data_IF_927511077260
#
_entry.id   IF_927511077260
#
_cell.length_a   1.000
_cell.length_b   1.000
_cell.length_c   1.000
_cell.angle_alpha   90.00
_cell.angle_beta   90.00
_cell.angle_gamma   90.00
#
_symmetry.space_group_name_H-M   'P 1'
#
loop_
_entity.id
_entity.type
_entity.pdbx_description
1 polymer ?
#
# COMPACT_ATOMS: atom_id res chain seq x y z
N UNK A 1 1.23 -71.21 27.36
CA UNK A 1 2.66 -70.98 27.84
C UNK A 1 2.39 -68.90 27.45
N UNK A 2 2.54 -68.67 28.11
CA UNK A 2 3.01 -67.63 29.34
C UNK A 2 4.34 -67.09 28.46
N UNK A 3 4.73 -65.58 28.50
CA UNK A 3 4.36 -64.76 29.70
C UNK A 3 4.43 -63.21 28.69
N UNK A 4 3.94 -62.73 29.67
CA UNK A 4 4.11 -60.65 29.90
C UNK A 4 5.26 -60.60 30.15
N UNK A 5 5.89 -59.08 29.12
CA UNK A 5 6.55 -58.35 29.73
C UNK A 5 6.42 -57.09 29.31
N UNK A 6 6.44 -56.01 30.76
CA UNK A 6 5.96 -55.06 30.53
C UNK A 6 7.44 -54.25 30.99
N UNK A 7 7.68 -52.83 30.09
CA UNK A 7 8.48 -51.84 30.27
C UNK A 7 8.18 -50.61 30.27
N UNK A 8 7.82 -49.98 31.32
CA UNK A 8 7.88 -48.49 31.33
C UNK A 8 8.67 -47.58 31.04
N UNK A 9 8.45 -46.95 30.75
CA UNK A 9 9.77 -46.25 30.55
C UNK A 9 8.88 -44.71 30.16
N UNK A 10 8.71 -43.59 31.90
CA UNK A 10 8.22 -42.41 31.66
C UNK A 10 9.54 -41.51 31.45
N UNK A 11 8.59 -40.11 30.56
CA UNK A 11 9.36 -39.13 30.61
C UNK A 11 8.54 -38.00 30.92
N UNK A 12 9.25 -36.66 32.11
CA UNK A 12 8.82 -35.90 32.49
C UNK A 12 8.13 -35.14 31.68
N UNK A 13 7.10 -34.31 31.96
CA UNK A 13 6.40 -33.17 31.59
C UNK A 13 7.16 -31.92 32.11
N UNK A 14 8.20 -31.09 31.71
CA UNK A 14 8.23 -29.68 32.50
C UNK A 14 7.24 -28.61 31.96
N UNK A 15 6.64 -28.10 33.00
CA UNK A 15 5.50 -27.48 32.73
C UNK A 15 6.53 -26.07 32.59
N UNK A 16 6.25 -25.05 31.50
CA UNK A 16 7.02 -23.89 31.87
C UNK A 16 6.21 -23.17 32.24
N UNK A 17 6.00 -22.17 33.38
CA UNK A 17 5.37 -21.28 33.76
C UNK A 17 5.95 -19.88 33.35
N UNK A 18 4.99 -18.94 32.72
CA UNK A 18 5.23 -17.83 32.17
C UNK A 18 5.04 -16.98 32.99
N UNK A 19 5.43 -15.91 33.82
CA UNK A 19 5.01 -15.30 34.97
C UNK A 19 4.39 -13.97 33.93
N UNK A 20 3.29 -13.61 33.85
CA UNK A 20 3.33 -12.12 33.56
C UNK A 20 3.01 -10.98 35.10
N UNK A 21 4.17 -10.45 34.30
CA UNK A 21 3.91 -8.60 35.29
C UNK A 21 2.84 -8.04 34.39
N UNK A 22 2.17 -7.53 35.02
CA UNK A 22 1.25 -6.47 35.59
C UNK A 22 1.34 -5.68 36.54
N UNK A 23 1.71 -4.27 36.32
CA UNK A 23 1.80 -3.15 36.92
C UNK A 23 1.01 -2.20 36.33
N UNK A 24 0.04 -1.68 37.02
CA UNK A 24 -1.20 -0.74 37.10
C UNK A 24 -0.94 0.18 37.92
N UNK A 25 -1.15 1.48 37.49
CA UNK A 25 -1.61 2.63 38.27
C UNK A 25 -0.86 3.68 37.67
N UNK A 26 -1.58 4.98 37.59
CA UNK A 26 -2.49 5.46 37.68
C UNK A 26 -3.68 6.64 36.93
N UNK A 27 -4.79 7.03 36.51
CA UNK A 27 -5.39 7.69 35.96
C UNK A 27 -4.94 9.19 36.81
N UNK A 28 -5.63 10.09 35.81
CA UNK A 28 -5.93 11.43 36.18
C UNK A 28 -6.78 12.18 34.98
N UNK A 29 -8.24 11.90 34.65
CA UNK A 29 -8.73 12.64 33.65
C UNK A 29 -9.41 13.90 35.03
N UNK A 30 -9.59 15.05 34.22
CA UNK A 30 -10.77 16.19 34.45
C UNK A 30 -10.76 16.84 33.60
N UNK A 31 -11.66 16.74 33.22
CA UNK A 31 -12.92 17.40 32.84
C UNK A 31 -13.50 18.72 33.03
N UNK A 32 -13.23 19.80 32.34
CA UNK A 32 -14.13 21.32 32.30
C UNK A 32 -15.26 21.85 31.50
N UNK A 33 -16.29 21.04 31.51
CA UNK A 33 -17.19 22.16 30.80
C UNK A 33 -17.65 23.48 31.25
N UNK A 34 -17.40 24.69 30.95
CA UNK A 34 -18.98 25.57 30.97
C UNK A 34 -19.17 26.50 30.16
N UNK A 35 -19.90 26.80 29.48
CA UNK A 35 -19.76 28.00 28.24
C UNK A 35 -20.33 29.45 29.21
N UNK A 36 -19.65 31.04 28.30
CA UNK A 36 -20.50 31.75 28.58
C UNK A 36 -20.71 32.44 27.13
N UNK A 37 -21.67 32.16 26.83
CA UNK A 37 -22.34 33.29 25.79
C UNK A 37 -22.44 34.92 26.03
N UNK A 38 -22.15 35.87 25.32
CA UNK A 38 -22.45 36.78 25.69
C UNK A 38 -22.63 37.85 24.20
N UNK A 39 -24.09 38.00 24.01
CA UNK A 39 -24.60 38.49 22.97
C UNK A 39 -24.33 40.34 22.78
N UNK A 40 -24.19 40.75 22.12
CA UNK A 40 -24.18 42.31 21.93
C UNK A 40 -24.62 42.55 20.36
N UNK A 41 -25.61 43.14 20.39
CA UNK A 41 -26.07 43.64 18.86
C UNK A 41 -25.76 44.94 18.76
N UNK A 42 -25.93 45.15 17.49
CA UNK A 42 -26.41 46.47 17.16
C UNK A 42 -25.56 47.47 16.35
N UNK A 43 -24.72 48.00 15.07
CA UNK A 43 -25.18 49.09 14.55
C UNK A 43 -24.81 48.72 12.70
N UNK A 44 -26.03 48.96 11.74
CA UNK A 44 -25.87 48.94 10.70
C UNK A 44 -25.59 50.69 10.49
N UNK A 45 -24.51 51.26 9.64
CA UNK A 45 -24.78 52.11 8.79
C UNK A 45 -23.66 51.73 7.27
N UNK A 46 -24.76 52.29 6.18
CA UNK A 46 -24.16 51.88 5.03
C UNK A 46 -24.26 53.53 4.38
N UNK A 47 -23.83 53.25 2.72
CA UNK A 47 -22.61 53.74 2.70
C UNK A 47 -22.33 55.27 1.62
N UNK A 48 -20.96 55.34 2.07
CA UNK A 48 -20.72 56.52 1.28
C UNK A 48 -19.99 56.35 -0.34
N UNK A 49 -20.11 57.13 -1.02
CA UNK A 49 -19.38 57.30 -2.45
C UNK A 49 -18.28 58.28 -2.61
N UNK A 50 -17.40 57.25 -3.27
CA UNK A 50 -16.40 58.35 -3.81
C UNK A 50 -15.63 57.60 -5.43
N UNK A 51 -15.93 58.44 -6.26
CA UNK A 51 -15.80 58.30 -7.82
C UNK A 51 -14.33 58.82 -8.23
N UNK A 52 -13.61 58.26 -8.89
CA UNK A 52 -12.19 58.60 -9.19
C UNK A 52 -11.80 59.98 -10.34
N UNK A 53 -11.64 60.41 -10.44
CA UNK A 53 -10.97 61.34 -11.78
C UNK A 53 -10.51 61.19 -12.52
N UNK A 54 -11.39 61.64 -13.89
CA UNK A 54 -10.43 61.25 -15.39
C UNK A 54 -9.51 62.50 -15.44
N UNK A 55 -8.42 61.79 -16.06
CA UNK A 55 -7.20 62.51 -16.50
C UNK A 55 -6.89 62.42 -17.63
N UNK A 56 -7.02 63.83 -18.58
CA UNK A 56 -7.10 64.00 -19.80
C UNK A 56 -5.73 63.49 -21.05
N UNK A 57 -5.81 63.18 -22.00
CA UNK A 57 -5.22 63.10 -23.55
C UNK A 57 -4.72 64.35 -23.80
N UNK A 58 -3.84 64.66 -24.40
CA UNK A 58 -3.64 65.38 -25.38
C UNK A 58 -2.69 64.56 -26.50
N UNK A 59 -3.39 64.81 -27.78
CA UNK A 59 -2.93 64.57 -29.09
C UNK A 59 -2.09 65.40 -29.32
N UNK A 60 -0.69 65.09 -30.71
CA UNK A 60 -0.06 65.34 -31.68
C UNK A 60 1.20 65.34 -31.41
N UNK A 61 1.73 65.12 -32.94
CA UNK A 61 1.70 63.86 -33.79
C UNK A 61 3.75 63.55 -34.46
N UNK A 62 3.16 62.58 -35.19
CA UNK A 62 3.97 62.28 -35.96
C UNK A 62 5.88 62.31 -36.17
N UNK A 63 6.66 61.61 -35.43
CA UNK A 63 8.11 61.75 -35.84
C UNK A 63 8.35 59.72 -36.48
N UNK A 64 8.67 58.93 -37.43
CA UNK A 64 8.90 57.79 -37.96
C UNK A 64 10.81 57.66 -38.02
N UNK A 65 11.21 57.15 -36.89
CA UNK A 65 12.45 57.28 -36.86
C UNK A 65 12.95 55.38 -36.91
N UNK A 66 13.10 54.97 -37.86
CA UNK A 66 13.83 53.49 -38.47
C UNK A 66 14.93 53.12 -37.44
N UNK A 67 14.81 52.55 -36.20
CA UNK A 67 15.72 51.82 -36.07
C UNK A 67 15.87 50.33 -36.20
N UNK A 68 16.93 49.90 -36.78
CA UNK A 68 17.06 48.35 -36.59
C UNK A 68 17.36 47.61 -35.82
N UNK A 69 15.95 46.96 -34.66
CA UNK A 69 15.86 46.07 -34.40
C UNK A 69 16.75 44.74 -34.40
N UNK A 70 17.92 44.59 -34.32
CA UNK A 70 19.06 43.50 -34.39
C UNK A 70 18.13 42.19 -33.30
N UNK A 71 17.30 41.23 -33.95
CA UNK A 71 16.79 40.06 -32.99
C UNK A 71 18.17 39.31 -32.47
N UNK A 72 18.19 39.96 -31.32
CA UNK A 72 18.98 38.85 -30.37
C UNK A 72 17.97 37.75 -29.99
N UNK A 73 18.03 36.60 -30.78
CA UNK A 73 17.41 34.97 -30.85
C UNK A 73 17.87 34.65 -29.43
N UNK A 74 16.96 35.08 -28.32
CA UNK A 74 17.64 34.62 -26.93
C UNK A 74 17.10 33.53 -26.75
N UNK A 75 17.86 32.39 -27.51
CA UNK A 75 17.60 30.67 -27.22
C UNK A 75 18.08 30.73 -25.65
N UNK A 76 16.52 30.56 -24.95
CA UNK A 76 16.67 29.64 -23.78
C UNK A 76 16.39 28.79 -23.60
N UNK A 77 17.61 27.85 -23.29
CA UNK A 77 17.92 26.76 -23.27
C UNK A 77 16.59 26.34 -22.16
N UNK A 78 15.43 25.56 -22.41
CA UNK A 78 14.74 25.00 -21.46
C UNK A 78 15.93 24.32 -20.94
N UNK A 79 16.11 24.24 -19.25
CA UNK A 79 16.50 23.17 -18.01
C UNK A 79 16.04 22.33 -18.29
N UNK A 80 16.34 20.71 -18.28
CA UNK A 80 15.85 19.34 -17.95
C UNK A 80 14.74 19.96 -16.88
N UNK A 81 13.07 19.74 -17.43
CA UNK A 81 12.18 19.62 -16.35
C UNK A 81 12.39 18.32 -15.43
N UNK A 82 12.51 18.91 -14.30
CA UNK A 82 12.57 17.81 -13.19
C UNK A 82 11.42 16.84 -13.22
N UNK A 83 11.31 15.95 -13.27
CA UNK A 83 9.95 15.26 -13.28
C UNK A 83 9.82 15.04 -11.68
N UNK A 84 8.23 15.68 -11.14
CA UNK A 84 8.14 15.19 -10.31
C UNK A 84 6.59 14.50 -10.09
N UNK A 85 7.13 13.64 -9.18
CA UNK A 85 5.86 12.42 -8.52
C UNK A 85 4.68 13.08 -7.79
N UNK A 86 4.45 14.46 -7.99
CA UNK A 86 3.14 14.66 -7.57
C UNK A 86 1.87 13.61 -7.71
N UNK A 87 1.20 13.47 -6.32
CA UNK A 87 0.30 12.40 -6.52
C UNK A 87 -0.96 13.33 -6.47
N UNK A 88 -2.03 12.91 -7.45
CA UNK A 88 -3.63 13.29 -7.35
C UNK A 88 -4.89 12.20 -6.78
N UNK A 89 -5.27 12.96 -5.84
CA UNK A 89 -6.01 11.92 -5.42
C UNK A 89 -7.55 11.31 -6.23
N UNK A 90 -7.00 9.94 -6.74
CA UNK A 90 -8.13 9.46 -7.89
C UNK A 90 -9.49 9.34 -7.21
N UNK A 91 -10.58 9.78 -7.79
CA UNK A 91 -11.87 9.06 -7.17
C UNK A 91 -11.76 7.67 -7.33
N UNK A 92 -13.10 7.18 -5.89
CA UNK A 92 -12.90 5.75 -6.30
C UNK A 92 -13.76 5.08 -7.57
N UNK A 93 -13.68 3.76 -8.29
CA UNK A 93 -14.34 3.53 -9.15
C UNK A 93 -15.42 3.71 -9.93
N UNK A 94 -16.31 4.08 -8.74
CA UNK A 94 -17.99 4.50 -8.76
C UNK A 94 -18.45 5.82 -8.22
N UNK A 95 -19.26 6.14 -8.34
CA UNK A 95 -19.93 7.19 -7.65
C UNK A 95 -19.98 7.30 -5.93
N UNK A 96 -19.98 8.48 -5.43
CA UNK A 96 -19.71 8.17 -3.90
C UNK A 96 -21.48 7.63 -3.31
N UNK A 97 -22.22 7.42 -3.99
CA UNK A 97 -23.28 6.78 -3.55
C UNK A 97 -23.60 5.11 -3.84
N UNK A 98 -22.84 4.75 -4.37
CA UNK A 98 -23.33 3.53 -5.11
C UNK A 98 -22.77 2.29 -4.35
N UNK A 99 -22.05 2.63 -3.46
CA UNK A 99 -21.92 0.96 -2.29
C UNK A 99 -23.43 1.32 -1.37
N UNK A 100 -24.56 2.19 -1.48
CA UNK A 100 -25.36 2.04 -0.55
C UNK A 100 -26.33 0.97 -0.83
N UNK A 101 -27.12 0.55 0.20
CA UNK A 101 -27.18 0.79 1.40
C UNK A 101 -26.01 0.21 2.41
N UNK A 102 -25.03 -0.50 2.15
CA UNK A 102 -23.80 -1.39 2.92
C UNK A 102 -23.28 -0.34 2.96
N UNK A 103 -22.29 0.42 2.46
CA UNK A 103 -21.83 1.98 3.10
C UNK A 103 -22.20 3.18 2.52
N UNK A 104 -22.36 4.12 3.03
CA UNK A 104 -22.82 4.94 3.33
C UNK A 104 -22.32 6.16 2.42
N UNK A 105 -23.10 7.01 1.73
CA UNK A 105 -22.06 8.15 0.73
C UNK A 105 -21.75 8.61 2.13
N UNK A 106 -22.01 8.96 3.13
CA UNK A 106 -21.38 10.23 4.42
C UNK A 106 -20.21 9.09 4.15
N UNK A 107 -20.03 8.47 5.05
CA UNK A 107 -19.16 7.43 4.60
C UNK A 107 -17.95 7.69 3.68
N UNK A 108 -18.13 7.54 2.56
CA UNK A 108 -17.09 7.90 1.41
C UNK A 108 -16.76 9.15 1.38
N UNK A 109 -17.83 9.91 1.24
CA UNK A 109 -17.34 11.73 1.46
C UNK A 109 -15.99 12.00 3.02
N UNK A 110 -16.37 11.02 3.74
CA UNK A 110 -15.33 11.33 5.07
C UNK A 110 -14.32 10.44 4.75
N UNK A 111 -14.00 9.26 4.28
CA UNK A 111 -12.94 8.20 4.24
C UNK A 111 -12.14 8.67 2.96
N UNK A 112 -12.63 8.95 1.94
CA UNK A 112 -12.47 9.51 0.29
C UNK A 112 -11.95 10.79 0.73
N UNK A 113 -12.69 11.47 0.94
CA UNK A 113 -13.02 13.12 0.69
C UNK A 113 -12.14 13.67 1.37
N UNK A 114 -11.61 13.07 2.59
CA UNK A 114 -10.62 13.84 3.58
C UNK A 114 -9.95 12.79 4.27
N UNK A 115 -10.18 11.70 4.50
CA UNK A 115 -9.05 10.87 5.14
C UNK A 115 -7.92 10.44 4.14
N UNK A 116 -8.49 10.29 3.29
CA UNK A 116 -7.64 9.96 1.94
C UNK A 116 -6.92 11.32 1.76
N UNK A 117 -7.91 11.88 0.95
CA UNK A 117 -7.26 13.82 0.63
C UNK A 117 -6.31 13.75 1.26
N UNK A 118 -5.80 14.11 2.88
CA UNK A 118 -5.04 14.38 3.73
C UNK A 118 -3.95 13.59 3.74
N UNK A 119 -3.71 12.18 3.58
CA UNK A 119 -2.47 11.21 3.14
C UNK A 119 -1.80 11.56 2.20
N UNK A 120 -2.80 11.85 0.82
CA UNK A 120 -2.55 12.80 -0.14
C UNK A 120 -1.61 13.91 -0.42
N UNK A 121 -2.35 14.69 0.31
CA UNK A 121 -1.64 16.40 0.01
C UNK A 121 -0.52 16.31 1.21
N UNK A 122 -0.25 15.27 2.25
CA UNK A 122 0.68 15.52 3.81
C UNK A 122 1.84 14.40 2.63
N UNK A 123 1.55 13.53 1.95
CA UNK A 123 2.52 13.03 1.57
C UNK A 123 3.51 13.62 0.40
N UNK A 124 2.76 14.72 -0.34
CA UNK A 124 3.14 15.64 -1.50
C UNK A 124 3.95 16.75 -0.99
N UNK A 125 3.57 17.14 0.33
CA UNK A 125 4.50 18.04 1.07
C UNK A 125 5.81 17.54 1.50
N UNK A 126 5.77 16.55 2.18
CA UNK A 126 6.83 15.53 2.58
C UNK A 126 8.03 15.29 1.58
N UNK A 127 7.54 14.74 0.03
CA UNK A 127 8.55 14.41 -0.82
C UNK A 127 9.10 15.42 -1.63
N UNK A 128 8.54 16.62 -1.68
CA UNK A 128 8.60 18.08 -2.64
C UNK A 128 10.05 17.94 -2.53
N UNK A 129 11.00 18.17 -3.56
CA UNK A 129 12.47 18.36 -2.93
C UNK A 129 13.49 17.51 -2.85
N UNK A 130 12.85 16.12 -2.66
CA UNK A 130 13.43 14.87 -1.50
C UNK A 130 13.68 14.27 -3.26
N UNK A 131 14.95 13.15 -2.84
CA UNK A 131 14.85 11.73 -4.12
C UNK A 131 13.47 11.30 -3.82
N UNK A 132 12.85 11.10 -2.81
CA UNK A 132 11.15 10.19 -3.45
C UNK A 132 10.53 10.91 -4.24
N UNK A 133 10.40 12.12 -4.82
CA UNK A 133 10.10 13.39 -5.62
C UNK A 133 9.76 12.35 -6.99
N UNK A 134 11.02 11.74 -7.53
CA UNK A 134 10.51 10.85 -8.22
C UNK A 134 10.69 9.44 -8.16
N UNK A 135 10.04 9.22 -7.60
CA UNK A 135 9.88 7.51 -7.33
C UNK A 135 8.42 7.14 -7.34
N UNK A 136 7.93 6.09 -8.08
CA UNK A 136 6.88 5.68 -7.68
C UNK A 136 5.91 6.03 -6.39
N UNK A 137 4.93 5.34 -6.07
CA UNK A 137 3.79 5.79 -5.05
C UNK A 137 4.41 3.95 -4.23
N UNK A 138 4.88 3.25 -4.74
CA UNK A 138 4.89 2.07 -4.35
C UNK A 138 6.30 2.15 -4.05
N UNK A 139 7.47 2.89 -5.26
CA UNK A 139 8.95 2.51 -4.67
C UNK A 139 9.09 3.56 -3.28
N UNK A 140 7.96 4.88 -3.04
CA UNK A 140 8.25 5.59 -2.05
C UNK A 140 7.41 4.78 -1.13
N UNK A 141 6.38 3.83 -0.73
CA UNK A 141 5.88 3.11 0.57
C UNK A 141 7.41 1.98 0.90
N UNK A 142 8.03 0.91 -0.23
CA UNK A 142 8.72 0.25 -0.10
C UNK A 142 10.18 1.25 0.98
N UNK A 143 10.88 1.80 -0.08
CA UNK A 143 12.10 3.04 0.87
C UNK A 143 11.78 3.56 1.66
N UNK A 144 10.73 3.98 2.45
CA UNK A 144 10.11 4.68 3.39
C UNK A 144 10.08 3.69 4.41
N UNK A 145 9.79 2.72 4.58
CA UNK A 145 9.71 1.89 5.56
C UNK A 145 10.71 1.28 6.29
N UNK A 146 12.13 1.20 5.51
CA UNK A 146 13.47 1.23 5.84
C UNK A 146 13.76 0.12 7.05
N UNK A 147 12.97 -0.82 6.30
CA UNK A 147 13.25 -2.57 7.55
C UNK A 147 12.40 -2.06 8.65
N UNK A 148 11.08 -1.59 8.89
CA UNK A 148 10.70 -0.87 10.25
C UNK A 148 10.92 0.24 10.75
N UNK A 149 12.20 0.91 10.43
CA UNK A 149 12.69 1.98 11.25
C UNK A 149 11.94 2.91 9.93
N UNK A 150 10.64 3.36 10.04
CA UNK A 150 9.76 4.15 9.30
C UNK A 150 10.65 5.58 8.96
N UNK A 151 10.51 6.02 7.98
CA UNK A 151 11.12 7.41 7.65
C UNK A 151 9.80 8.36 7.68
N UNK A 152 9.74 9.44 8.13
CA UNK A 152 8.53 10.74 7.94
C UNK A 152 7.20 10.24 6.95
N UNK A 153 7.70 9.91 5.46
CA UNK A 153 6.64 9.77 4.75
C UNK A 153 6.07 8.37 4.28
N UNK A 154 6.60 7.29 5.02
CA UNK A 154 6.01 6.05 5.16
C UNK A 154 4.57 6.09 5.50
N UNK A 155 3.72 6.88 6.60
CA UNK A 155 2.37 6.60 7.02
C UNK A 155 1.56 7.36 5.85
N UNK A 156 1.80 8.34 5.08
CA UNK A 156 1.32 9.05 4.37
C UNK A 156 1.28 8.09 2.76
N UNK A 157 2.37 7.75 2.20
CA UNK A 157 2.89 6.92 1.35
C UNK A 157 2.05 5.84 1.09
N UNK A 158 2.07 5.07 2.62
CA UNK A 158 1.27 3.82 2.52
C UNK A 158 -0.19 3.58 2.56
N UNK A 159 -0.53 4.70 3.40
CA UNK A 159 -2.22 5.34 3.63
C UNK A 159 -2.67 5.54 2.15
N UNK A 160 -1.87 6.56 1.68
CA UNK A 160 -2.87 6.76 0.04
C UNK A 160 -2.61 5.72 -0.78
N UNK A 161 -1.50 4.63 -0.90
CA UNK A 161 -1.62 3.38 -1.53
C UNK A 161 -2.91 2.56 -1.20
N UNK A 162 -2.52 2.24 0.51
CA UNK A 162 -3.77 1.67 0.78
C UNK A 162 -5.53 1.81 0.68
N UNK A 163 -5.74 3.31 0.57
CA UNK A 163 -7.24 3.50 0.29
C UNK A 163 -7.50 3.51 -1.45
N UNK A 164 -6.50 4.50 -2.55
CA UNK A 164 -6.56 3.81 -3.63
C UNK A 164 -6.97 2.40 -3.96
N UNK A 165 -6.06 0.70 -2.94
CA UNK A 165 -6.27 -0.32 -3.14
C UNK A 165 -7.57 -0.60 -2.86
N UNK A 166 -7.96 -0.01 -1.79
CA UNK A 166 -9.13 -0.31 -1.02
C UNK A 166 -10.15 0.15 -1.67
N UNK A 167 -10.62 1.41 -2.47
CA UNK A 167 -11.54 1.46 -3.45
C UNK A 167 -11.87 0.17 -4.57
N UNK A 168 -10.82 0.18 -5.48
CA UNK A 168 -10.56 -0.93 -6.18
C UNK A 168 -10.82 -1.94 -5.85
N UNK A 169 -10.90 -2.52 -4.44
CA UNK A 169 -10.99 -3.94 -4.07
C UNK A 169 -12.48 -4.16 -3.54
N UNK A 170 -13.41 -2.32 -3.49
CA UNK A 170 -15.23 -2.93 -4.02
C UNK A 170 -15.86 -2.35 -4.93
N UNK A 171 -17.13 -3.13 -5.22
CA UNK A 171 -17.97 -2.51 -6.43
C UNK A 171 -19.70 -2.15 -5.81
N UNK A 172 -20.34 -1.70 -6.65
CA UNK A 172 -21.60 -1.56 -6.71
C UNK A 172 -22.06 -3.17 -7.46
N UNK A 173 -23.05 -3.55 -5.94
CA UNK A 173 -23.53 -5.11 -6.29
C UNK A 173 -22.25 -6.55 -6.73
N UNK A 174 -20.65 -5.66 -5.24
CA UNK A 174 -19.92 -6.83 -4.99
C UNK A 174 -20.55 -7.87 -4.47
N UNK A 175 -19.39 -8.56 -3.88
CA UNK A 175 -19.43 -10.28 -2.83
C UNK A 175 -19.69 -10.65 -3.77
N UNK A 176 -20.35 -12.08 -2.70
CA UNK A 176 -20.66 -13.64 -3.38
C UNK A 176 -19.48 -14.18 -3.11
N UNK A 177 -19.39 -15.10 -4.40
CA UNK A 177 -17.79 -15.88 -4.57
C UNK A 177 -17.33 -15.98 -5.67
N UNK A 178 -16.08 -15.76 -5.84
CA UNK A 178 -14.84 -15.72 -6.78
C UNK A 178 -15.05 -16.63 -7.82
N UNK A 179 -14.66 -16.73 -8.89
CA UNK A 179 -14.71 -18.25 -10.04
C UNK A 179 -13.57 -18.60 -10.55
N UNK A 180 -12.96 -19.40 -11.32
CA UNK A 180 -12.26 -19.37 -12.18
C UNK A 180 -10.68 -19.78 -11.18
N UNK A 181 -9.63 -19.33 -11.38
CA UNK A 181 -8.19 -19.76 -11.32
C UNK A 181 -8.02 -18.72 -9.44
N UNK A 182 -9.01 -18.18 -9.36
CA UNK A 182 -9.04 -17.48 -7.84
C UNK A 182 -9.62 -18.41 -7.29
N UNK A 183 -10.81 -19.02 -7.54
CA UNK A 183 -11.28 -19.40 -6.62
C UNK A 183 -10.72 -21.10 -6.49
N UNK A 184 -9.56 -21.80 -7.15
CA UNK A 184 -9.20 -22.69 -7.59
C UNK A 184 -8.25 -22.65 -6.32
N UNK A 185 -7.18 -21.33 -6.09
CA UNK A 185 -6.12 -21.18 -5.94
C UNK A 185 -6.39 -21.20 -4.12
N UNK A 186 -8.26 -20.39 -4.08
CA UNK A 186 -8.85 -20.36 -2.88
C UNK A 186 -8.97 -21.48 -1.86
N UNK A 187 -9.74 -22.80 -2.71
CA UNK A 187 -9.78 -24.07 -2.59
C UNK A 187 -8.20 -24.82 -2.43
N UNK A 188 -7.58 -25.08 -3.15
CA UNK A 188 -6.14 -25.47 -2.35
C UNK A 188 -5.91 -25.25 -1.59
N UNK A 189 -5.40 -23.90 -1.16
CA UNK A 189 -4.98 -23.62 -0.23
C UNK A 189 -5.49 -23.27 1.33
N UNK A 190 -6.96 -22.93 1.47
CA UNK A 190 -7.58 -22.84 2.40
C UNK A 190 -8.46 -23.77 3.01
N UNK A 191 -8.98 -24.83 1.43
CA UNK A 191 -9.33 -26.07 1.52
C UNK A 191 -10.79 -25.73 1.31
N UNK A 192 -11.38 -24.63 1.65
CA UNK A 192 -12.74 -24.22 0.83
C UNK A 192 -12.95 -22.48 1.26
N UNK A 193 -14.02 -21.72 0.19
CA UNK A 193 -13.94 -20.86 0.14
C UNK A 193 -14.80 -20.31 1.46
N UNK A 194 -15.56 -20.94 1.66
CA UNK A 194 -15.70 -20.36 3.24
C UNK A 194 -15.08 -20.42 4.69
N UNK A 195 -14.10 -21.56 4.75
CA UNK A 195 -12.71 -21.43 5.20
C UNK A 195 -11.62 -20.44 5.12
N UNK A 196 -11.28 -20.19 4.12
CA UNK A 196 -10.58 -18.73 3.33
C UNK A 196 -11.44 -17.70 3.95
N UNK A 197 -12.85 -17.19 4.10
CA UNK A 197 -14.03 -16.31 4.27
C UNK A 197 -13.94 -16.29 6.10
N UNK A 198 -13.65 -17.29 6.78
CA UNK A 198 -13.68 -17.73 8.02
C UNK A 198 -12.61 -17.00 8.70
N UNK A 199 -11.12 -16.93 7.77
CA UNK A 199 -10.04 -16.92 8.26
C UNK A 199 -9.74 -15.63 8.08
N UNK A 200 -10.48 -14.56 6.44
CA UNK A 200 -10.03 -13.41 6.40
C UNK A 200 -11.04 -12.33 7.40
N UNK A 201 -11.99 -13.31 7.89
CA UNK A 201 -12.97 -12.18 8.22
C UNK A 201 -12.04 -12.42 10.44
N UNK A 202 -11.57 -13.16 10.24
CA UNK A 202 -10.97 -13.36 11.78
C UNK A 202 -9.72 -12.76 11.63
N UNK A 203 -9.44 -12.08 10.89
CA UNK A 203 -8.21 -11.46 10.48
C UNK A 203 -8.27 -10.47 10.83
N UNK A 204 -9.31 -9.84 9.84
CA UNK A 204 -10.07 -8.48 9.67
C UNK A 204 -10.55 -8.00 11.53
N UNK A 205 -11.36 -8.74 12.04
CA UNK A 205 -11.81 -9.00 13.36
C UNK A 205 -10.69 -8.35 14.61
N UNK A 206 -9.68 -9.14 14.28
CA UNK A 206 -8.83 -9.11 15.27
C UNK A 206 -7.35 -8.34 15.60
N UNK A 207 -7.77 -8.18 14.49
CA UNK A 207 -6.55 -6.83 13.86
C UNK A 207 -6.74 -5.76 15.43
N UNK A 208 -5.63 -5.19 16.27
CA UNK A 208 -6.27 -4.75 17.32
C UNK A 208 -5.94 -3.03 16.75
N UNK A 209 -6.93 -2.37 17.22
CA UNK A 209 -6.88 -0.64 17.15
C UNK A 209 -6.57 -0.65 15.92
N UNK A 210 -5.96 0.34 14.78
CA UNK A 210 -5.92 0.38 13.51
C UNK A 210 -5.52 -0.52 12.85
N UNK A 211 -6.21 -0.60 11.39
CA UNK A 211 -4.82 -1.80 10.58
C UNK A 211 -6.08 -2.10 9.23
N UNK A 212 -5.38 -3.03 8.85
CA UNK A 212 -5.63 -3.23 7.73
C UNK A 212 -6.02 -5.15 7.44
N UNK A 213 -6.45 -5.59 6.87
CA UNK A 213 -6.36 -7.52 6.74
C UNK A 213 -6.50 -7.44 4.75
N UNK A 214 -5.62 -8.55 4.73
CA UNK A 214 -5.12 -8.84 3.39
C UNK A 214 -5.60 -10.08 2.88
N UNK A 215 -5.74 -10.26 1.75
CA UNK A 215 -5.53 -11.53 1.12
C UNK A 215 -4.23 -11.23 0.02
N UNK A 216 -3.22 -11.37 -0.08
CA UNK A 216 -2.15 -11.33 -0.64
C UNK A 216 -1.56 -12.96 -1.48
N UNK A 217 -1.16 -12.18 -2.77
CA UNK A 217 -0.20 -13.91 -3.45
C UNK A 217 1.28 -13.83 -2.95
N UNK A 218 1.68 -14.90 -2.07
CA UNK A 218 2.99 -14.77 -1.98
C UNK A 218 4.00 -16.05 -2.39
N UNK A 219 4.85 -15.13 -3.53
CA UNK A 219 5.88 -15.98 -4.04
C UNK A 219 6.83 -16.90 -3.27
N UNK A 220 7.10 -18.08 -3.96
CA UNK A 220 7.63 -18.95 -3.36
C UNK A 220 9.25 -18.71 -3.36
N UNK A 221 9.92 -17.63 -1.95
CA UNK A 221 11.19 -17.92 -2.02
C UNK A 221 11.39 -18.36 -0.36
N UNK A 222 12.65 -18.99 -0.36
CA UNK A 222 13.37 -19.43 1.21
C UNK A 222 13.80 -18.35 2.22
N UNK A 223 13.04 -17.47 3.01
CA UNK A 223 13.71 -16.36 3.27
C UNK A 223 15.11 -16.99 4.41
N UNK A 224 16.07 -17.41 3.40
CA UNK A 224 17.01 -17.16 4.33
C UNK A 224 18.10 -16.78 3.32
N UNK A 225 18.57 -15.50 3.56
CA UNK A 225 19.52 -14.79 3.03
C UNK A 225 20.06 -15.22 1.93
N UNK A 226 20.03 -15.21 0.76
CA UNK A 226 20.63 -15.86 -0.71
C UNK A 226 20.37 -17.19 -1.20
N UNK A 227 19.50 -17.97 -0.81
CA UNK A 227 19.18 -19.02 -1.07
C UNK A 227 17.81 -19.11 -1.88
N UNK A 228 17.78 -19.79 -3.06
CA UNK A 228 17.19 -20.02 -4.24
C UNK A 228 16.07 -21.26 -3.64
N UNK A 229 15.21 -21.66 -3.46
CA UNK A 229 14.71 -23.23 -2.70
C UNK A 229 14.91 -23.94 -4.13
N UNK A 230 15.92 -25.04 -3.95
CA UNK A 230 16.17 -25.70 -5.15
C UNK A 230 15.00 -26.62 -5.03
N UNK A 231 14.03 -27.08 -4.78
CA UNK A 231 13.33 -27.27 -4.96
C UNK A 231 11.78 -26.92 -4.75
N UNK A 232 11.08 -26.57 -6.12
CA UNK A 232 9.49 -26.18 -5.46
C UNK A 232 8.47 -26.68 -4.74
N UNK A 233 7.79 -26.50 -3.78
CA UNK A 233 6.89 -27.73 -3.04
C UNK A 233 5.81 -26.96 -3.35
N UNK A 234 4.57 -27.68 -2.89
CA UNK A 234 3.32 -27.44 -3.13
C UNK A 234 2.75 -26.26 -2.05
N UNK A 235 3.70 -25.78 -0.90
CA UNK A 235 3.57 -24.86 -0.39
C UNK A 235 4.01 -23.59 -1.19
N UNK A 236 4.49 -23.45 -2.24
CA UNK A 236 5.15 -22.50 -2.86
C UNK A 236 4.17 -21.79 -3.92
N UNK A 237 4.10 -20.03 -4.03
CA UNK A 237 3.04 -19.79 -4.95
C UNK A 237 1.85 -19.82 -4.22
N UNK A 238 1.41 -19.42 -2.79
CA UNK A 238 0.06 -19.35 -2.63
C UNK A 238 -0.25 -18.16 -1.58
N UNK A 239 -1.64 -18.23 -1.84
CA UNK A 239 -2.66 -17.63 -1.36
C UNK A 239 -2.19 -17.41 0.42
N UNK A 240 -2.33 -16.35 0.79
CA UNK A 240 -2.12 -16.20 2.54
C UNK A 240 -3.12 -14.89 3.11
N UNK A 241 -3.97 -15.21 4.48
CA UNK A 241 -4.25 -13.92 4.94
C UNK A 241 -3.17 -13.51 5.88
N UNK A 242 -3.47 -11.86 5.98
CA UNK A 242 -2.39 -11.40 6.57
C UNK A 242 -3.39 -10.15 7.14
N UNK A 243 -2.58 -9.91 8.83
CA UNK A 243 -3.29 -8.51 8.96
C UNK A 243 -2.47 -7.56 9.15
N UNK A 244 -2.22 -6.04 9.05
CA UNK A 244 -0.99 -5.12 9.76
C UNK A 244 -1.65 -4.05 10.52
N UNK A 245 -0.76 -3.59 11.06
CA UNK A 245 -1.54 -2.31 11.96
C UNK A 245 -1.20 -0.99 11.36
N UNK A 246 -2.01 -0.15 11.93
CA UNK A 246 -1.49 1.10 11.33
C UNK A 246 -1.16 1.18 9.09
N UNK A 247 -0.59 1.88 9.35
CA UNK A 247 -0.48 1.91 7.82
C UNK A 247 0.23 0.65 6.66
N UNK A 248 1.16 0.27 7.40
CA UNK A 248 1.52 -1.26 7.01
C UNK A 248 0.54 -1.91 6.16
N UNK A 249 1.27 -2.26 5.00
CA UNK A 249 0.91 -3.47 3.89
C UNK A 249 1.70 -4.25 3.12
N UNK A 250 1.46 -5.21 2.34
CA UNK A 250 2.21 -6.25 2.33
C UNK A 250 3.26 -6.12 1.14
N UNK A 251 3.47 -4.36 0.99
CA UNK A 251 4.45 -4.52 -0.35
C UNK A 251 6.05 -4.55 0.09
N UNK A 252 5.71 -4.08 2.14
CA UNK A 252 7.13 -3.79 2.29
C UNK A 252 7.42 -5.12 3.11
N UNK A 253 6.70 -6.33 2.81
CA UNK A 253 7.24 -7.61 2.89
C UNK A 253 7.67 -7.97 1.08
N UNK A 254 8.82 -8.07 1.12
CA UNK A 254 9.24 -8.95 -0.32
C UNK A 254 8.29 -10.05 -0.52
N UNK A 255 8.20 -10.45 -1.66
CA UNK A 255 7.51 -11.57 -2.37
C UNK A 255 6.10 -11.26 -1.78
N UNK A 256 5.08 -10.53 -1.87
CA UNK A 256 3.99 -10.70 -1.13
C UNK A 256 3.45 -9.77 -2.03
N UNK A 257 2.17 -9.76 -3.15
CA UNK A 257 1.50 -8.92 -3.80
C UNK A 257 -0.28 -9.19 -3.16
N UNK A 258 -0.69 -7.89 -2.73
CA UNK A 258 -1.56 -7.86 -2.23
C UNK A 258 -2.88 -7.77 -3.40
N UNK A 259 -3.76 -8.96 -3.07
CA UNK A 259 -4.85 -9.06 -3.72
C UNK A 259 -6.34 -8.23 -3.36
N UNK A 260 -6.52 -8.58 -2.19
CA UNK A 260 -7.43 -7.95 -1.38
C UNK A 260 -7.16 -7.28 -0.18
N UNK A 261 -7.83 -6.24 -0.14
CA UNK A 261 -7.77 -5.79 1.39
C UNK A 261 -9.19 -5.26 2.05
N UNK A 262 -9.39 -4.73 2.84
CA UNK A 262 -10.24 -3.78 4.24
C UNK A 262 -9.78 -3.24 5.09
N UNK A 263 -10.26 -2.18 5.19
CA UNK A 263 -9.66 -1.34 6.40
C UNK A 263 -10.30 -1.03 7.69
N UNK A 264 -10.00 -1.63 8.13
CA UNK A 264 -10.72 -1.81 9.71
C UNK A 264 -10.61 -0.82 10.87
N UNK A 265 -9.22 0.28 10.76
CA UNK A 265 -10.03 1.40 11.07
C UNK A 265 -10.94 2.31 11.44
N UNK A 266 -11.33 2.81 12.45
CA UNK A 266 -12.78 2.90 12.69
C UNK A 266 -13.28 4.07 11.82
N UNK A 267 -12.42 4.86 11.38
CA UNK A 267 -13.29 5.86 10.16
C UNK A 267 -14.03 5.54 8.84
N UNK A 268 -13.60 3.45 8.72
CA UNK A 268 -13.95 3.11 7.61
C UNK A 268 -15.66 2.46 7.84
N UNK A 269 -15.58 2.73 8.87
CA UNK A 269 -16.68 1.80 9.47
C UNK A 269 -18.04 2.46 10.71
N UNK A 270 -17.24 3.30 11.69
CA UNK A 270 -18.22 3.97 11.98
C UNK A 270 -19.27 4.60 11.88
N UNK A 271 -19.16 5.27 11.06
CA UNK A 271 -20.69 6.09 10.70
C UNK A 271 -22.04 4.93 10.33
N UNK A 272 -21.74 4.45 9.53
CA UNK A 272 -22.32 2.50 9.33
C UNK A 272 -22.48 1.67 10.89
N UNK A 273 -21.81 1.45 11.27
CA UNK A 273 -20.95 0.40 12.15
C UNK A 273 -20.69 0.74 13.35
N UNK A 274 -21.08 1.35 14.26
CA UNK A 274 -20.15 2.12 15.22
C UNK A 274 -18.93 0.84 15.97
N UNK A 275 -19.52 0.39 16.91
CA UNK A 275 -18.59 -0.82 17.56
C UNK A 275 -18.58 -2.46 16.80
N UNK A 276 -19.48 -2.25 15.87
CA UNK A 276 -19.59 -3.11 15.20
C UNK A 276 -18.92 -3.76 13.96
N UNK A 277 -17.74 -3.71 14.26
CA UNK A 277 -16.60 -4.05 13.38
C UNK A 277 -16.80 -6.09 12.63
N UNK A 278 -17.09 -6.38 13.45
CA UNK A 278 -17.88 -7.85 12.92
C UNK A 278 -18.55 -7.88 11.77
N UNK A 279 -19.72 -6.57 11.60
CA UNK A 279 -21.20 -6.32 11.20
C UNK A 279 -19.98 -6.00 9.82
N UNK A 280 -19.77 -4.89 9.83
CA UNK A 280 -19.13 -4.33 8.98
C UNK A 280 -18.05 -5.13 7.75
N UNK A 281 -17.59 -5.87 8.66
CA UNK A 281 -16.33 -6.95 8.28
C UNK A 281 -17.45 -8.04 7.05
N UNK A 282 -18.18 -8.86 8.19
CA UNK A 282 -19.42 -9.69 7.65
C UNK A 282 -20.12 -9.13 5.98
N UNK A 283 -20.32 -7.35 5.96
CA UNK A 283 -20.97 -7.32 4.64
C UNK A 283 -20.22 -7.12 3.91
N UNK A 284 -19.38 -6.20 4.34
CA UNK A 284 -18.06 -5.95 3.00
C UNK A 284 -17.91 -7.54 2.20
N UNK A 285 -17.52 -8.63 2.80
CA UNK A 285 -17.24 -9.74 2.44
C UNK A 285 -18.53 -10.37 1.73
N UNK A 286 -19.65 -10.38 2.11
CA UNK A 286 -21.28 -10.36 1.38
C UNK A 286 -21.31 -9.33 0.23
N UNK A 287 -21.52 -8.73 0.46
CA UNK A 287 -21.80 -7.42 -0.74
C UNK A 287 -20.96 -6.34 -1.35
N UNK A 288 -19.51 -6.22 -1.24
CA UNK A 288 -18.97 -5.19 -1.59
C UNK A 288 -17.65 -5.46 -2.82
N UNK A 289 -17.27 -6.52 -2.22
CA UNK A 289 -16.03 -7.58 -2.79
C UNK A 289 -16.09 -7.33 -4.28
N UNK A 290 -15.48 -6.87 -5.20
CA UNK A 290 -14.75 -6.65 -6.36
C UNK A 290 -13.95 -8.37 -6.41
N UNK A 291 -14.54 -9.53 -6.82
CA UNK A 291 -14.09 -10.47 -6.85
C UNK A 291 -13.31 -10.65 -8.99
N UNK A 292 -13.57 -9.46 -9.58
CA UNK A 292 -12.95 -8.97 -10.56
C UNK A 292 -11.85 -8.69 -10.86
N UNK A 293 -11.48 -7.43 -9.74
CA UNK A 293 -10.31 -6.88 -9.17
C UNK A 293 -9.35 -7.80 -8.34
N UNK A 294 -9.87 -8.78 -7.72
CA UNK A 294 -9.22 -9.70 -6.80
C UNK A 294 -8.42 -10.56 -7.67
N UNK A 295 -9.56 -11.08 -9.12
CA UNK A 295 -8.53 -11.87 -10.15
C UNK A 295 -7.72 -11.70 -11.17
N UNK A 296 -8.00 -9.96 -11.62
CA UNK A 296 -7.09 -9.02 -12.23
C UNK A 296 -5.57 -9.00 -11.22
N UNK A 297 -5.87 -8.79 -10.19
CA UNK A 297 -4.13 -8.61 -9.25
C UNK A 297 -3.74 -10.39 -9.29
N UNK A 298 -4.18 -10.84 -8.84
CA UNK A 298 -4.11 -12.18 -9.16
C UNK A 298 -3.03 -12.52 -10.74
N UNK A 299 -3.87 -12.84 -11.55
CA UNK A 299 -3.14 -13.04 -13.14
C UNK A 299 -1.29 -11.75 -12.75
N UNK A 300 -1.81 -10.43 -12.63
CA UNK A 300 -0.46 -9.77 -12.50
C UNK A 300 0.41 -9.66 -11.80
N UNK A 301 0.11 -10.80 -10.45
CA UNK A 301 0.73 -10.51 -9.78
C UNK A 301 1.76 -12.47 -10.20
N UNK A 302 1.17 -13.50 -10.52
CA UNK A 302 1.30 -14.63 -11.48
C UNK A 302 2.19 -14.32 -12.69
N UNK A 303 1.61 -13.10 -13.20
CA UNK A 303 2.60 -12.88 -14.12
C UNK A 303 4.11 -12.02 -13.75
N UNK A 304 4.05 -11.03 -12.84
CA UNK A 304 5.25 -10.54 -12.41
C UNK A 304 6.42 -11.70 -11.26
N UNK A 305 5.65 -12.66 -10.77
CA UNK A 305 6.74 -13.84 -10.58
C UNK A 305 7.23 -14.90 -11.73
N UNK A 306 6.38 -14.83 -12.36
CA UNK A 306 6.80 -15.93 -13.71
C UNK A 306 7.93 -15.13 -14.91
N UNK A 307 8.09 -13.28 -14.47
CA UNK A 307 8.87 -12.75 -15.18
C UNK A 307 10.33 -12.58 -14.57
N UNK A 308 9.99 -12.62 -13.12
CA UNK A 308 11.02 -12.52 -11.96
C UNK A 308 11.80 -13.90 -12.02
N UNK A 309 10.97 -14.75 -12.35
CA UNK A 309 12.01 -16.62 -12.64
C UNK A 309 12.58 -16.23 -13.51
N UNK A 310 12.15 -15.96 -14.71
CA UNK A 310 12.87 -15.86 -16.21
C UNK A 310 14.33 -15.03 -16.00
N UNK A 311 14.07 -13.94 -15.95
CA UNK A 311 15.04 -13.37 -15.41
C UNK A 311 16.05 -13.66 -14.32
N UNK A 312 15.59 -14.20 -13.43
CA UNK A 312 16.58 -15.25 -12.75
C UNK A 312 17.47 -16.20 -13.46
N UNK A 313 16.45 -17.33 -14.28
CA UNK A 313 17.15 -17.89 -14.85
C UNK A 313 18.59 -17.53 -15.89
N UNK A 314 18.05 -16.51 -16.49
CA UNK A 314 18.62 -16.08 -17.49
C UNK A 314 20.04 -15.17 -16.53
N UNK A 315 20.42 -14.99 -15.66
CA UNK A 315 20.99 -14.25 -14.77
C UNK A 315 22.58 -15.53 -14.57
N UNK A 316 21.96 -16.81 -13.95
CA UNK A 316 22.53 -17.42 -13.80
C UNK A 316 23.00 -18.63 -15.35
N UNK A 317 22.56 -18.18 -16.16
CA UNK A 317 22.67 -18.94 -17.48
C UNK A 317 24.22 -17.68 -17.91
N UNK A 318 23.82 -16.52 -18.17
CA UNK A 318 24.91 -15.39 -17.96
C UNK A 318 26.13 -16.03 -16.93
N UNK A 319 26.10 -16.06 -16.10
CA UNK A 319 26.85 -16.24 -14.33
C UNK A 319 27.90 -17.40 -14.76
N UNK A 320 27.30 -18.19 -15.13
CA UNK A 320 27.25 -19.58 -15.74
C UNK A 320 28.54 -20.07 -16.86
N UNK A 321 28.22 -19.03 -18.42
CA UNK A 321 28.95 -19.05 -19.22
C UNK A 321 30.19 -18.00 -19.12
N UNK A 322 30.13 -16.56 -18.29
CA UNK A 322 30.98 -16.20 -18.04
C UNK A 322 32.43 -16.70 -17.43
N UNK A 323 31.50 -17.66 -16.41
CA UNK A 323 32.70 -18.53 -15.68
C UNK A 323 33.17 -19.47 -16.26
N UNK A 324 32.38 -19.91 -17.27
CA UNK A 324 33.11 -21.44 -18.27
C UNK A 324 33.87 -20.47 -19.38
N UNK A 325 33.40 -19.48 -19.68
CA UNK A 325 34.55 -19.08 -20.89
C UNK A 325 35.66 -18.18 -20.10
N UNK A 326 35.43 -17.93 -18.55
CA UNK A 326 36.70 -17.91 -17.52
C UNK A 326 37.57 -18.74 -17.17
N UNK A 327 37.28 -20.01 -17.14
CA UNK A 327 37.83 -21.29 -16.98
C UNK A 327 38.52 -21.63 -18.40
N UNK A 328 38.03 -21.75 -19.16
CA UNK A 328 38.53 -22.45 -20.89
C UNK A 328 39.73 -21.06 -20.80
N UNK A 329 39.85 -20.11 -20.62
CA UNK A 329 40.97 -19.34 -20.72
C UNK A 329 41.88 -19.41 -19.81
N UNK A 330 41.83 -20.20 -18.72
CA UNK A 330 42.93 -20.74 -17.61
C UNK A 330 43.49 -21.99 -18.02
N UNK A 331 43.05 -22.79 -18.48
CA UNK A 331 43.64 -24.01 -18.99
C UNK A 331 43.87 -24.02 -20.29
N UNK A 332 43.49 -22.46 -21.29
CA UNK A 332 44.59 -22.52 -22.24
C UNK A 332 46.05 -22.24 -22.08
N UNK A 333 45.96 -21.07 -21.01
CA UNK A 333 47.43 -20.72 -20.42
C UNK A 333 48.59 -21.24 -20.01
N UNK A 334 47.61 -22.51 -19.10
CA UNK A 334 48.56 -23.43 -18.85
C UNK A 334 49.22 -24.57 -19.68
N UNK A 335 48.74 -25.07 -20.60
CA UNK A 335 49.50 -26.06 -21.92
C UNK A 335 50.58 -25.52 -22.92
N UNK A 336 50.33 -23.57 -22.42
CA UNK A 336 51.49 -23.40 -23.32
C UNK A 336 52.95 -23.42 -22.33
N UNK A 337 53.49 -24.30 -20.90
CA UNK A 337 54.06 -24.39 -20.46
C UNK A 337 54.95 -25.13 -20.30
N UNK A 338 54.42 -26.22 -20.95
CA UNK A 338 54.35 -27.85 -20.86
C UNK A 338 55.58 -28.72 -22.01
N UNK A 339 55.79 -27.47 -23.14
CA UNK A 339 56.85 -27.95 -24.46
C UNK A 339 58.31 -27.33 -23.79
N UNK A 340 58.29 -27.08 -23.17
CA UNK A 340 59.88 -26.82 -22.72
C UNK A 340 60.52 -27.77 -21.40
N UNK A 341 60.80 -29.12 -21.46
CA UNK A 341 62.38 -29.49 -21.42
C UNK A 341 62.30 -30.95 -21.80
#
# INVERSE_FOLDING_TARGET
MNYIILSLIGKRSTAFVHVSNLFFCKSDLRCFFHPKRNSEEMKLLSPSTLSPPSAFLPHHPHGFFNFPIKKSRCIRKAGPTKITAKFELNPPPYPLNALEPVMSQETLEYHWGKHHRTYVDNLNRQIDGTDLDERSLEDIVVISYNKGDMLPAFNNASQAWNHDFFWESMKPGGGGKPSGDLLKLVERDFGSFEKFLDEFKTAASTQFGSGWAWLAYKESRLDVGNAVNPLRTDDDNKLVVVKTPNAVNPLVWNYYHPLLTIDVWEHAYFIDFPNRRTDYVSVFMDKLVSWEAVSSRLEQAKAKVAESERNEMKREEEDQSTNSEATAEIYSDIDADLDSE
#
